data_IF_951734510916
#
_entry.id   IF_951734510916
#
_cell.length_a   1.000
_cell.length_b   1.000
_cell.length_c   1.000
_cell.angle_alpha   90.00
_cell.angle_beta   90.00
_cell.angle_gamma   90.00
#
_symmetry.space_group_name_H-M   'P 1'
#
loop_
_entity.id
_entity.type
_entity.pdbx_description
1 polymer ?
#
# COMPACT_ATOMS: atom_id res chain seq x y z
N UNK A 1 -0.18 15.22 19.32
CA UNK A 1 -1.40 15.05 18.04
C UNK A 1 -1.23 16.49 17.21
N UNK A 2 0.15 16.51 16.63
CA UNK A 2 0.25 17.99 15.87
C UNK A 2 -0.25 17.66 14.42
N UNK A 3 -1.62 18.35 14.11
CA UNK A 3 -2.24 18.68 13.10
C UNK A 3 -2.26 17.90 12.03
N UNK A 4 -2.68 16.80 11.64
CA UNK A 4 -2.76 16.36 10.21
C UNK A 4 -3.96 17.74 9.20
N UNK A 5 -2.84 18.97 9.10
CA UNK A 5 -3.35 20.27 8.42
C UNK A 5 -3.13 19.55 7.01
N UNK A 6 -2.04 18.81 6.61
CA UNK A 6 -1.94 18.24 5.28
C UNK A 6 -2.80 16.49 4.82
N UNK A 7 -4.11 17.23 3.54
CA UNK A 7 -5.22 16.27 3.91
C UNK A 7 -4.35 14.62 3.62
N UNK A 8 -5.44 13.88 3.21
CA UNK A 8 -4.92 12.72 2.96
C UNK A 8 -3.81 12.36 1.89
N UNK A 9 -3.10 11.37 1.87
CA UNK A 9 -2.64 11.16 0.57
C UNK A 9 -3.12 10.86 -0.47
N UNK A 10 -4.25 10.24 -0.33
CA UNK A 10 -5.06 9.73 -1.53
C UNK A 10 -5.54 11.09 -2.32
N UNK A 11 -6.56 11.72 -1.02
CA UNK A 11 -6.54 13.30 -1.58
C UNK A 11 -5.73 14.08 -2.16
N UNK A 12 -4.56 13.92 -2.01
CA UNK A 12 -3.25 15.00 -2.39
C UNK A 12 -2.72 14.10 -4.30
N UNK A 13 -2.84 12.64 -4.34
CA UNK A 13 -2.90 11.79 -5.51
C UNK A 13 -3.88 12.25 -6.56
N UNK A 14 -5.31 11.95 -5.71
CA UNK A 14 -6.18 12.35 -6.78
C UNK A 14 -6.26 14.08 -7.65
N UNK A 15 -5.86 14.83 -7.25
CA UNK A 15 -5.44 16.25 -6.96
C UNK A 15 -4.44 16.58 -7.51
N UNK A 16 -3.04 16.25 -7.95
CA UNK A 16 -1.90 16.28 -8.25
C UNK A 16 -0.96 15.27 -8.72
N UNK A 17 -1.97 13.61 -8.83
CA UNK A 17 -1.52 12.98 -9.71
C UNK A 17 -0.97 12.97 -11.36
N UNK A 18 -0.11 12.13 -12.05
CA UNK A 18 0.14 12.74 -13.53
C UNK A 18 -1.13 12.46 -14.28
N UNK A 19 -1.21 13.92 -14.61
CA UNK A 19 -1.74 14.01 -16.00
C UNK A 19 -0.44 14.38 -17.27
N UNK A 20 -0.63 13.53 -17.51
CA UNK A 20 -0.12 13.22 -19.49
C UNK A 20 1.25 13.36 -19.21
N UNK A 21 1.59 12.01 -20.00
CA UNK A 21 3.44 12.09 -20.22
C UNK A 21 4.53 12.75 -19.97
N UNK A 22 4.81 13.28 -18.49
CA UNK A 22 5.71 13.30 -17.74
C UNK A 22 5.45 13.55 -16.68
N UNK A 23 5.75 11.78 -15.91
CA UNK A 23 5.95 11.81 -14.48
C UNK A 23 7.12 12.20 -13.60
N UNK A 24 6.92 14.12 -13.10
CA UNK A 24 7.37 14.58 -12.62
C UNK A 24 6.62 14.72 -11.61
N UNK A 25 6.61 13.51 -10.59
CA UNK A 25 6.53 13.29 -9.34
C UNK A 25 7.76 14.48 -8.23
N UNK A 26 6.76 16.25 -8.69
CA UNK A 26 7.69 16.97 -7.99
C UNK A 26 6.59 16.75 -6.43
N UNK A 27 6.86 15.42 -5.14
CA UNK A 27 6.10 15.73 -4.21
C UNK A 27 6.93 16.46 -3.52
N UNK A 28 5.97 18.00 -3.01
CA UNK A 28 7.44 18.04 -1.83
C UNK A 28 6.95 17.55 -0.86
N UNK A 29 7.48 16.59 -0.47
CA UNK A 29 6.90 15.65 0.66
C UNK A 29 7.92 16.09 1.65
N UNK A 30 7.19 16.80 2.97
CA UNK A 30 8.41 17.03 4.14
C UNK A 30 8.43 15.19 4.53
N UNK A 31 9.86 15.16 5.08
CA UNK A 31 10.52 13.58 4.89
C UNK A 31 9.90 13.20 6.23
N UNK A 32 8.98 13.15 6.66
CA UNK A 32 7.98 12.97 7.57
C UNK A 32 6.82 12.40 7.59
N UNK A 33 6.63 11.27 7.05
CA UNK A 33 5.08 10.68 6.68
C UNK A 33 4.68 10.27 8.45
N UNK A 34 3.75 10.17 8.75
CA UNK A 34 3.19 9.99 9.81
C UNK A 34 2.30 9.00 9.95
N UNK A 35 2.14 7.99 9.95
CA UNK A 35 1.32 7.07 10.02
C UNK A 35 -0.11 7.17 10.59
N UNK A 36 -1.18 7.34 10.59
CA UNK A 36 -2.70 8.04 11.23
C UNK A 36 -3.61 6.56 11.09
N UNK A 37 -4.70 6.77 12.29
CA UNK A 37 -5.49 5.75 11.99
C UNK A 37 -5.29 4.08 11.95
N UNK A 38 -4.96 4.18 13.38
CA UNK A 38 -4.53 2.78 14.31
C UNK A 38 -5.86 2.45 14.68
N UNK A 39 -6.97 2.57 14.62
CA UNK A 39 -8.24 1.79 14.63
C UNK A 39 -8.51 -0.02 14.76
N UNK A 40 -7.48 0.03 14.06
CA UNK A 40 -7.68 -1.92 13.50
C UNK A 40 -6.27 -2.21 13.97
N UNK A 41 -5.26 -1.68 14.72
CA UNK A 41 -4.30 -1.96 14.93
C UNK A 41 -3.90 -2.66 15.98
N UNK A 42 -2.92 -3.90 16.11
CA UNK A 42 -3.09 -5.06 16.94
C UNK A 42 -1.90 -5.57 17.49
N UNK A 43 -1.50 -5.82 18.40
CA UNK A 43 -0.25 -6.73 19.16
C UNK A 43 -0.29 -8.12 18.53
N UNK A 44 0.33 -8.38 17.87
CA UNK A 44 -0.11 -9.91 17.43
C UNK A 44 1.26 -10.69 17.94
N UNK A 45 1.42 -11.67 19.29
CA UNK A 45 2.59 -12.52 19.30
C UNK A 45 2.86 -13.48 18.08
N UNK A 46 4.11 -13.86 18.09
CA UNK A 46 4.53 -14.73 17.14
C UNK A 46 3.37 -16.26 17.00
N UNK A 47 2.82 -16.57 16.19
CA UNK A 47 1.94 -17.48 15.72
C UNK A 47 0.24 -16.86 16.33
N UNK A 48 -0.23 -15.52 16.95
CA UNK A 48 -1.24 -14.95 16.86
C UNK A 48 -1.65 -14.39 15.50
N UNK A 49 -3.19 -14.22 15.36
CA UNK A 49 -4.07 -13.84 13.88
C UNK A 49 -5.03 -13.32 14.49
N UNK A 50 -5.24 -12.21 13.67
CA UNK A 50 -6.16 -10.93 14.10
C UNK A 50 -7.59 -11.17 12.81
N UNK A 51 -8.44 -11.60 13.91
CA UNK A 51 -10.03 -12.05 13.04
C UNK A 51 -10.30 -10.87 12.24
N UNK A 52 -10.47 -9.61 12.20
CA UNK A 52 -11.21 -8.25 11.66
C UNK A 52 -11.11 -8.31 9.95
N UNK A 53 -11.88 -8.23 9.13
CA UNK A 53 -12.10 -8.20 7.65
C UNK A 53 -12.82 -6.93 7.49
N UNK A 54 -11.78 -5.79 7.71
CA UNK A 54 -12.06 -4.42 7.48
C UNK A 54 -11.18 -3.88 6.54
N UNK A 55 -11.06 -2.73 5.42
CA UNK A 55 -10.59 -2.51 4.52
C UNK A 55 -11.02 -2.22 3.04
N UNK A 56 -10.25 -1.14 2.36
CA UNK A 56 -10.70 -0.72 1.42
C UNK A 56 -9.95 -1.98 0.15
N UNK A 57 -11.22 -2.56 -0.77
CA UNK A 57 -10.67 -3.56 -1.57
C UNK A 57 -9.78 -3.05 -2.83
N UNK A 58 -8.46 -3.94 -2.94
CA UNK A 58 -7.28 -3.78 -3.44
C UNK A 58 -6.32 -3.80 -2.33
N UNK A 59 -6.22 -2.55 -1.63
CA UNK A 59 -5.62 -2.80 -0.63
C UNK A 59 -5.58 -4.17 0.32
N UNK A 60 -6.76 -4.21 0.52
CA UNK A 60 -6.83 -5.84 1.82
C UNK A 60 -6.18 -6.97 1.09
N UNK A 61 -4.69 -7.50 1.86
CA UNK A 61 -4.10 -9.10 1.46
C UNK A 61 -5.20 -10.39 0.85
N UNK A 62 -5.01 -11.13 0.38
CA UNK A 62 -5.92 -12.48 -0.02
C UNK A 62 -5.83 -12.86 1.17
N UNK A 63 -4.58 -12.84 2.02
CA UNK A 63 -4.80 -14.15 3.01
C UNK A 63 -5.83 -13.49 4.30
N UNK A 64 -6.23 -12.09 4.21
CA UNK A 64 -7.30 -11.60 5.18
C UNK A 64 -8.36 -12.07 5.13
N UNK A 65 -8.63 -12.74 3.93
CA UNK A 65 -10.10 -13.20 3.97
C UNK A 65 -10.30 -14.73 4.61
N UNK A 66 -8.92 -15.35 5.08
CA UNK A 66 -8.81 -16.71 5.44
C UNK A 66 -8.95 -16.08 7.49
N UNK A 67 -8.53 -14.80 7.98
CA UNK A 67 -8.45 -14.56 9.29
C UNK A 67 -6.72 -14.70 9.90
N UNK A 68 -5.89 -15.02 8.87
CA UNK A 68 -4.53 -15.28 8.94
C UNK A 68 -4.02 -13.96 8.61
N UNK A 69 -3.77 -13.17 9.65
CA UNK A 69 -3.23 -11.58 9.48
C UNK A 69 -1.62 -11.85 9.89
N UNK A 70 -0.39 -11.62 9.43
CA UNK A 70 1.20 -11.32 9.55
C UNK A 70 1.23 -9.95 9.24
N UNK A 71 2.73 -9.99 9.68
CA UNK A 71 3.40 -8.65 8.80
C UNK A 71 2.95 -8.53 7.55
N UNK A 72 3.11 -9.77 6.46
CA UNK A 72 2.97 -9.53 5.44
C UNK A 72 1.91 -8.65 4.86
N UNK A 73 0.55 -9.24 5.80
CA UNK A 73 -0.60 -8.07 5.10
C UNK A 73 -0.24 -6.60 5.20
N UNK A 74 0.26 -6.34 6.04
CA UNK A 74 1.04 -5.01 6.00
C UNK A 74 1.93 -4.21 4.92
N UNK A 75 2.44 -5.19 4.11
CA UNK A 75 3.43 -5.57 3.16
C UNK A 75 2.74 -5.07 1.93
N UNK A 76 1.64 -5.92 2.00
CA UNK A 76 0.63 -5.77 0.81
C UNK A 76 -0.04 -4.59 0.77
N UNK A 77 -0.65 -3.97 1.81
CA UNK A 77 -0.88 -2.72 2.12
C UNK A 77 -0.09 -1.42 1.16
N UNK A 78 0.49 -1.65 1.46
CA UNK A 78 1.82 -0.52 2.06
C UNK A 78 2.04 -0.74 -0.16
N UNK A 79 2.32 -2.21 -0.55
CA UNK A 79 2.52 -1.86 -2.40
C UNK A 79 1.19 -1.34 -2.80
N UNK A 80 -0.09 -1.47 -2.34
CA UNK A 80 -1.36 -0.98 -3.02
C UNK A 80 -0.94 0.87 -2.86
N UNK A 81 -0.66 1.22 -1.73
CA UNK A 81 -0.45 2.42 -1.55
C UNK A 81 0.94 3.29 -2.70
N UNK A 82 1.98 2.01 -2.31
CA UNK A 82 3.04 2.45 -3.46
C UNK A 82 2.65 2.52 -4.78
N UNK A 83 2.12 1.72 -5.45
CA UNK A 83 0.79 1.52 -6.91
C UNK A 83 0.11 2.82 -7.30
N UNK A 84 -0.62 3.44 -6.20
CA UNK A 84 -1.24 4.45 -5.87
C UNK A 84 -0.50 5.54 -6.38
N UNK A 85 0.34 6.09 -5.46
CA UNK A 85 1.43 7.40 -5.43
C UNK A 85 2.04 7.03 -6.71
N UNK A 86 2.70 5.87 -7.45
CA UNK A 86 3.05 5.98 -8.87
C UNK A 86 2.14 6.08 -10.11
N UNK A 87 0.80 5.59 -9.73
CA UNK A 87 -0.21 5.52 -10.93
C UNK A 87 -1.33 6.19 -10.94
N UNK A 88 -1.40 7.02 -10.07
CA UNK A 88 -2.48 8.12 -9.63
C UNK A 88 -3.67 6.95 -9.43
N UNK A 89 -3.90 5.69 -9.89
CA UNK A 89 -5.12 4.91 -9.50
C UNK A 89 -5.01 3.95 -8.71
N UNK A 90 -6.19 4.03 -7.80
CA UNK A 90 -6.11 2.47 -6.60
C UNK A 90 -6.03 1.37 -7.27
N UNK A 91 -5.22 -0.07 -6.60
CA UNK A 91 -5.18 -0.92 -7.39
C UNK A 91 -6.79 -1.89 -7.40
N UNK A 92 -6.34 -2.23 -8.33
CA UNK A 92 -7.84 -3.12 -8.75
C UNK A 92 -8.09 -4.42 -8.09
N UNK A 93 -9.11 -4.27 -7.42
CA UNK A 93 -10.05 -5.42 -6.71
C UNK A 93 -10.08 -7.02 -7.04
N UNK A 94 -9.98 -6.59 -8.03
CA UNK A 94 -10.12 -8.02 -9.12
C UNK A 94 -9.32 -7.87 -10.78
N UNK A 95 -8.71 -8.89 -11.37
CA UNK A 95 -7.72 -8.43 -12.42
C UNK A 95 -6.21 -7.97 -12.42
N UNK A 96 -5.46 -7.81 -13.32
CA UNK A 96 -3.96 -7.65 -13.32
C UNK A 96 -4.24 -6.11 -12.97
N UNK A 97 -3.05 -5.63 -12.53
CA UNK A 97 -2.15 -4.25 -12.34
C UNK A 97 -2.04 -3.69 -13.28
N UNK A 98 -2.23 -2.70 -13.71
CA UNK A 98 -1.38 -1.96 -14.62
C UNK A 98 -0.93 -0.83 -14.58
N UNK A 99 0.43 -0.54 -15.02
CA UNK A 99 1.85 0.15 -14.74
C UNK A 99 2.35 0.79 -15.85
N UNK A 100 1.69 1.33 -17.16
CA UNK A 100 1.49 1.83 -17.90
C UNK A 100 2.70 3.01 -17.87
N UNK A 101 3.38 3.65 -18.25
CA UNK A 101 5.09 4.33 -17.79
C UNK A 101 5.86 4.23 -16.57
N UNK A 102 6.06 3.44 -16.09
CA UNK A 102 6.85 3.09 -14.39
C UNK A 102 8.14 1.76 -15.43
N UNK A 103 8.71 2.02 -14.62
CA UNK A 103 10.08 1.22 -15.02
C UNK A 103 10.01 0.21 -14.26
N UNK A 104 10.66 -0.80 -14.80
CA UNK A 104 10.87 -2.22 -14.37
C UNK A 104 11.29 -2.44 -13.00
N UNK A 105 12.07 -1.41 -12.23
CA UNK A 105 12.52 -1.80 -10.71
C UNK A 105 11.22 -1.54 -9.99
N UNK A 106 10.33 -0.74 -10.33
CA UNK A 106 8.86 0.07 -9.30
C UNK A 106 8.37 -0.75 -9.76
N UNK A 107 7.87 -1.21 -11.03
CA UNK A 107 6.81 -2.84 -11.26
C UNK A 107 7.36 -3.34 -10.59
N UNK A 108 8.26 -4.50 -10.30
CA UNK A 108 9.27 -5.65 -10.04
C UNK A 108 9.09 -5.52 -8.59
N UNK A 109 8.92 -4.05 -7.64
CA UNK A 109 8.85 -4.08 -6.27
C UNK A 109 6.99 -3.92 -5.92
N UNK A 110 6.41 -3.41 -6.67
CA UNK A 110 5.38 -3.16 -6.15
C UNK A 110 4.89 -4.78 -6.49
N UNK A 111 5.30 -5.64 -7.15
CA UNK A 111 4.33 -7.17 -7.76
C UNK A 111 5.30 -7.91 -6.40
N UNK A 112 5.98 -7.88 -6.11
CA UNK A 112 6.97 -8.53 -4.73
C UNK A 112 6.38 -8.22 -3.52
N UNK A 113 5.56 -6.69 -3.61
CA UNK A 113 4.84 -6.85 -2.37
C UNK A 113 3.42 -7.28 -2.14
N UNK A 114 2.65 -6.79 -3.47
CA UNK A 114 1.44 -7.11 -3.48
C UNK A 114 1.38 -8.84 -4.00
N UNK A 115 2.10 -9.95 -4.05
CA UNK A 115 2.17 -10.69 -3.98
C UNK A 115 0.90 -11.90 -3.25
N UNK A 116 0.39 -12.53 -3.63
CA UNK A 116 -0.91 -13.19 -3.48
C UNK A 116 -0.36 -14.01 -2.09
N UNK A 117 0.47 -14.92 -2.64
CA UNK A 117 1.13 -15.71 -2.21
C UNK A 117 2.33 -15.29 -0.63
N UNK A 118 1.27 -14.98 0.30
CA UNK A 118 2.32 -14.58 1.65
C UNK A 118 3.85 -14.93 2.32
N UNK A 119 3.96 -16.19 2.01
CA UNK A 119 5.25 -16.89 1.89
C UNK A 119 6.36 -16.04 1.11
N UNK A 120 5.85 -16.15 -0.70
CA UNK A 120 6.69 -15.35 -1.07
C UNK A 120 6.63 -14.11 -1.41
N UNK A 121 6.06 -13.02 -0.65
CA UNK A 121 6.10 -11.82 -0.16
C UNK A 121 7.54 -11.25 -0.01
N UNK A 122 8.05 -10.25 -0.38
CA UNK A 122 8.68 -9.66 0.17
C UNK A 122 8.94 -9.35 1.39
N UNK A 123 9.65 -9.21 3.09
CA UNK A 123 9.85 -9.86 4.11
C UNK A 123 9.83 -8.20 4.25
N UNK A 124 9.92 -7.36 5.53
CA UNK A 124 9.94 -6.16 6.08
C UNK A 124 11.25 -6.39 6.41
N UNK A 125 12.01 -7.71 7.18
CA UNK A 125 13.13 -7.89 7.65
C UNK A 125 14.52 -7.30 6.47
N UNK A 126 14.62 -6.59 5.71
CA UNK A 126 15.40 -6.69 4.83
C UNK A 126 15.26 -5.17 4.28
N UNK A 127 14.31 -4.46 4.07
CA UNK A 127 14.47 -3.25 3.65
C UNK A 127 15.44 -1.98 4.41
#
# INVERSE_FOLDING_TARGET
MELCELGSMRSYVKKNGPQSDRAVFDVHFCYHQKLCDFGLATHLRKGETACTVVGTPGYIAPQVFKQEYDQAADVYSLGGVLYTMLTGSDPPSKGPMRFDGLGMSAVELIESMMEQDAAKRIPLNGM
#
